data_IF_895410850848
#
_entry.id   IF_895410850848
#
_cell.length_a   1.000
_cell.length_b   1.000
_cell.length_c   1.000
_cell.angle_alpha   90.00
_cell.angle_beta   90.00
_cell.angle_gamma   90.00
#
_symmetry.space_group_name_H-M   'P 1'
#
loop_
_entity.id
_entity.type
_entity.pdbx_description
1 polymer ?
#
# COMPACT_ATOMS: atom_id res chain seq x y z
N UNK A 1 28.87 -32.61 1.20
CA UNK A 1 30.09 -32.15 1.79
C UNK A 1 29.97 -31.00 2.07
N UNK A 2 29.18 -31.16 3.72
CA UNK A 2 28.79 -29.90 4.50
C UNK A 2 30.29 -29.23 5.04
N UNK A 3 30.33 -28.03 4.70
CA UNK A 3 31.19 -27.44 5.23
C UNK A 3 30.36 -26.64 6.62
N UNK A 4 31.19 -26.89 7.40
CA UNK A 4 30.97 -26.23 8.83
C UNK A 4 30.81 -24.68 8.48
N UNK A 5 30.30 -24.36 8.85
CA UNK A 5 30.43 -22.27 8.20
C UNK A 5 31.31 -21.91 9.34
N UNK A 6 32.45 -21.76 9.58
CA UNK A 6 33.59 -20.99 10.44
C UNK A 6 32.95 -19.90 10.71
N UNK A 7 32.19 -19.99 11.93
CA UNK A 7 31.87 -18.92 12.68
C UNK A 7 32.90 -17.30 12.97
N UNK A 8 32.86 -16.47 12.47
CA UNK A 8 33.80 -15.34 12.23
C UNK A 8 33.61 -15.05 13.81
N UNK A 9 34.81 -14.51 14.78
CA UNK A 9 35.37 -14.25 15.68
C UNK A 9 35.43 -12.73 15.72
N UNK A 10 34.50 -11.68 16.68
CA UNK A 10 34.40 -10.03 16.51
C UNK A 10 35.64 -9.14 15.95
N UNK A 11 37.08 -10.15 16.69
CA UNK A 11 38.47 -9.73 16.56
C UNK A 11 39.27 -9.39 15.29
N UNK A 12 38.74 -10.51 14.45
CA UNK A 12 39.20 -10.74 13.01
C UNK A 12 38.45 -10.12 12.04
N UNK A 13 36.91 -9.45 12.43
CA UNK A 13 36.20 -8.75 11.57
C UNK A 13 37.12 -7.27 10.51
N UNK A 14 38.12 -6.83 11.20
CA UNK A 14 39.07 -5.80 10.73
C UNK A 14 39.38 -6.13 9.99
N UNK A 15 40.46 -7.39 9.99
CA UNK A 15 41.24 -7.78 9.07
C UNK A 15 40.32 -8.29 7.48
N UNK A 16 39.37 -9.38 7.86
CA UNK A 16 38.58 -9.79 6.52
C UNK A 16 37.94 -8.09 6.04
N UNK A 17 37.64 -6.88 6.56
CA UNK A 17 37.11 -5.79 5.81
C UNK A 17 37.95 -5.54 5.62
N UNK A 18 39.52 -5.40 5.81
CA UNK A 18 40.72 -4.91 4.91
C UNK A 18 40.79 -5.83 3.48
N UNK A 19 41.25 -6.66 3.95
CA UNK A 19 41.15 -7.59 2.71
C UNK A 19 39.92 -7.84 1.87
N UNK A 20 38.87 -7.47 2.29
CA UNK A 20 37.46 -6.76 1.15
C UNK A 20 37.83 -5.96 0.29
N UNK A 21 38.54 -4.85 1.14
CA UNK A 21 38.88 -3.41 0.45
C UNK A 21 40.03 -3.69 -0.61
N UNK A 22 40.76 -4.45 0.44
CA UNK A 22 42.20 -4.47 -0.71
C UNK A 22 41.84 -5.45 -2.18
N UNK A 23 40.70 -6.41 -1.91
CA UNK A 23 40.47 -7.21 -3.31
C UNK A 23 39.25 -6.58 -3.99
N UNK A 24 38.98 -5.32 -3.99
CA UNK A 24 38.07 -4.49 -4.83
C UNK A 24 38.66 -4.53 -6.13
N UNK A 25 37.58 -4.94 -6.74
CA UNK A 25 37.93 -5.00 -8.64
C UNK A 25 38.32 -3.69 -9.14
N UNK A 26 37.59 -2.70 -8.49
CA UNK A 26 37.83 -1.18 -8.70
C UNK A 26 37.94 -0.34 -7.77
N UNK A 27 37.84 0.81 -7.67
CA UNK A 27 38.36 2.15 -6.46
C UNK A 27 37.24 1.65 -5.71
N UNK A 28 37.62 1.53 -4.21
CA UNK A 28 36.71 1.39 -3.27
C UNK A 28 35.82 2.25 -3.41
N UNK A 29 35.70 3.38 -3.29
CA UNK A 29 34.34 4.61 -3.84
C UNK A 29 33.40 4.24 -4.61
N UNK A 30 33.35 3.40 -5.62
CA UNK A 30 33.01 2.85 -6.72
C UNK A 30 32.52 1.75 -6.05
N UNK A 31 32.78 0.89 -5.90
CA UNK A 31 32.91 -0.67 -5.57
C UNK A 31 31.60 -0.89 -4.63
N UNK A 32 32.02 -0.11 -3.44
CA UNK A 32 31.20 -0.33 -2.15
C UNK A 32 29.48 0.45 -2.49
N UNK A 33 29.75 1.04 -3.46
CA UNK A 33 27.95 1.06 -3.83
C UNK A 33 27.38 0.43 -5.04
N UNK A 34 28.48 -0.69 -4.97
CA UNK A 34 27.81 -1.73 -6.02
C UNK A 34 26.81 -3.17 -5.65
N UNK A 35 25.66 -3.61 -5.68
CA UNK A 35 25.14 -4.99 -5.55
C UNK A 35 26.04 -6.18 -4.99
N UNK A 36 27.18 -6.20 -5.77
CA UNK A 36 27.88 -7.16 -5.26
C UNK A 36 28.37 -6.68 -4.21
N UNK A 37 29.18 -5.61 -3.73
CA UNK A 37 29.79 -5.44 -2.61
C UNK A 37 28.57 -5.41 -1.31
N UNK A 38 27.48 -5.13 -1.41
CA UNK A 38 25.99 -5.38 -0.57
C UNK A 38 26.32 -7.15 0.06
N UNK A 39 26.17 -7.92 -1.16
CA UNK A 39 26.09 -9.15 -1.41
C UNK A 39 26.98 -9.83 -0.50
N UNK A 40 28.60 -9.29 -0.84
CA UNK A 40 29.66 -9.89 0.18
C UNK A 40 29.44 -9.52 1.63
N UNK A 41 29.04 -8.22 2.43
CA UNK A 41 28.45 -7.49 3.56
C UNK A 41 27.32 -8.73 4.04
N UNK A 42 26.63 -9.28 3.12
CA UNK A 42 25.47 -9.63 3.65
C UNK A 42 25.81 -11.30 4.03
N UNK A 43 26.66 -11.94 3.80
CA UNK A 43 27.84 -13.26 3.59
C UNK A 43 28.24 -12.62 4.91
N UNK A 44 28.83 -12.20 4.92
CA UNK A 44 30.12 -11.68 5.80
C UNK A 44 29.41 -11.66 7.49
N UNK A 45 27.93 -10.64 7.45
CA UNK A 45 27.40 -10.54 8.06
C UNK A 45 26.74 -12.14 8.83
N UNK A 46 26.50 -12.78 8.19
CA UNK A 46 25.80 -14.47 8.45
C UNK A 46 26.97 -14.72 9.15
N UNK A 47 27.91 -14.59 9.68
CA UNK A 47 29.22 -15.52 9.69
C UNK A 47 29.79 -14.85 10.57
N UNK A 48 29.21 -13.96 11.81
CA UNK A 48 29.88 -13.43 12.61
C UNK A 48 28.47 -13.91 14.31
N UNK A 49 29.55 -14.41 15.05
CA UNK A 49 28.78 -14.60 16.13
C UNK A 49 28.35 -13.44 16.86
N UNK A 50 26.91 -13.49 17.24
CA UNK A 50 26.82 -12.02 18.29
C UNK A 50 26.13 -12.44 19.60
N UNK A 51 25.98 -13.96 19.82
CA UNK A 51 25.95 -14.11 21.14
C UNK A 51 25.72 -13.44 22.37
N UNK A 52 27.09 -13.16 22.09
CA UNK A 52 28.12 -12.07 23.71
C UNK A 52 28.80 -11.06 23.16
N UNK A 53 28.16 -10.10 22.10
CA UNK A 53 28.34 -9.23 21.85
C UNK A 53 27.84 -7.66 22.09
N UNK A 54 28.10 -7.07 22.85
CA UNK A 54 27.85 -5.72 22.97
C UNK A 54 27.56 -4.63 22.19
N UNK A 55 26.44 -3.91 22.35
CA UNK A 55 26.54 -3.01 21.30
C UNK A 55 28.10 -2.07 21.64
N UNK A 56 28.37 -1.52 22.98
CA UNK A 56 29.43 -0.61 23.00
C UNK A 56 30.50 -1.48 22.66
N UNK A 57 30.71 -2.69 22.51
CA UNK A 57 32.40 -3.20 21.94
C UNK A 57 31.95 -3.21 20.38
N UNK A 58 30.87 -2.92 19.84
CA UNK A 58 30.73 -2.61 18.26
C UNK A 58 31.22 -1.24 17.89
N UNK A 59 30.17 -0.41 19.12
CA UNK A 59 30.82 0.67 18.51
C UNK A 59 32.37 1.17 19.01
N UNK A 60 32.92 0.92 19.74
CA UNK A 60 34.88 0.90 20.16
C UNK A 60 34.96 0.58 18.76
N UNK A 61 34.63 -0.71 18.16
CA UNK A 61 35.39 -1.48 17.36
C UNK A 61 35.64 -0.47 16.07
N UNK A 62 34.45 -0.09 15.83
CA UNK A 62 34.25 0.94 15.00
C UNK A 62 35.00 2.58 15.27
N UNK A 63 35.16 2.52 16.17
CA UNK A 63 36.10 4.13 16.11
C UNK A 63 37.56 3.95 16.21
N UNK A 64 37.87 2.51 17.14
CA UNK A 64 39.44 2.19 16.87
C UNK A 64 39.99 2.07 15.63
N UNK A 65 39.20 1.84 14.41
CA UNK A 65 39.55 1.88 13.06
C UNK A 65 39.76 3.67 12.49
N UNK A 66 41.44 3.44 12.45
CA UNK A 66 42.01 4.34 11.68
C UNK A 66 41.50 4.28 9.66
N UNK A 67 41.50 3.83 9.43
CA UNK A 67 41.11 3.57 8.34
C UNK A 67 39.62 3.54 8.12
N UNK A 68 38.82 4.84 7.51
CA UNK A 68 37.77 5.02 7.16
C UNK A 68 36.98 4.24 7.04
N UNK A 69 37.68 2.94 5.61
CA UNK A 69 37.16 2.11 4.84
C UNK A 69 36.77 1.37 5.50
N UNK A 70 37.74 1.02 6.27
CA UNK A 70 37.35 -0.29 7.16
C UNK A 70 36.33 -0.06 8.46
N UNK A 71 36.63 1.00 9.02
CA UNK A 71 35.24 1.57 9.51
C UNK A 71 33.86 1.65 9.31
N UNK A 72 33.99 2.22 7.94
CA UNK A 72 32.95 1.90 7.11
C UNK A 72 32.42 0.57 6.92
N UNK A 73 33.00 -0.82 6.73
CA UNK A 73 32.60 -1.56 6.59
C UNK A 73 32.43 -2.41 7.35
N UNK A 74 33.08 -2.19 8.54
CA UNK A 74 32.50 -2.85 9.97
C UNK A 74 30.91 -1.98 10.13
N UNK A 75 31.07 -0.72 10.50
CA UNK A 75 29.92 -0.07 10.51
C UNK A 75 28.55 -1.05 9.33
N UNK A 76 28.85 -1.28 8.32
CA UNK A 76 27.62 -1.61 7.43
C UNK A 76 27.41 -3.12 7.36
N UNK A 77 28.63 -4.10 8.02
CA UNK A 77 28.32 -5.53 8.75
C UNK A 77 27.39 -5.38 9.53
N UNK A 78 27.67 -4.60 10.81
CA UNK A 78 27.12 -4.76 11.67
C UNK A 78 25.75 -4.06 11.94
N UNK A 79 25.05 -2.92 10.78
CA UNK A 79 24.05 -2.92 10.95
C UNK A 79 23.45 -3.81 10.23
N UNK A 80 23.70 -4.62 8.78
CA UNK A 80 23.69 -5.58 8.39
C UNK A 80 22.99 -6.33 9.22
N UNK A 81 24.04 -6.81 9.91
CA UNK A 81 23.57 -7.74 11.38
C UNK A 81 22.37 -7.62 12.47
N UNK A 82 22.56 -6.39 12.88
CA UNK A 82 21.54 -5.98 13.75
C UNK A 82 19.74 -5.97 13.52
N UNK A 83 20.31 -5.30 11.95
CA UNK A 83 18.90 -5.34 11.13
C UNK A 83 17.88 -6.69 10.91
N UNK A 84 18.85 -7.87 10.38
CA UNK A 84 18.66 -9.45 10.23
C UNK A 84 18.00 -9.97 11.31
N UNK A 85 18.44 -9.71 12.74
CA UNK A 85 17.76 -9.98 14.45
C UNK A 85 17.08 -9.23 14.70
N UNK A 86 16.53 -7.97 13.78
CA UNK A 86 15.18 -7.07 14.34
C UNK A 86 15.65 -6.55 15.63
N UNK A 87 16.86 -6.33 15.56
CA UNK A 87 17.49 -5.51 16.62
C UNK A 87 17.28 -3.89 16.66
N UNK A 88 16.87 -3.32 17.67
CA UNK A 88 16.71 -2.11 17.43
C UNK A 88 17.87 -1.03 17.71
N UNK A 89 19.17 -1.77 17.87
CA UNK A 89 20.57 -1.28 18.08
C UNK A 89 21.02 -0.94 16.48
N UNK A 90 20.48 -1.58 15.65
CA UNK A 90 20.50 -1.01 13.85
C UNK A 90 20.08 0.18 13.46
N UNK A 91 19.57 0.97 14.44
CA UNK A 91 18.99 2.32 14.16
C UNK A 91 20.15 3.23 14.80
N UNK A 92 20.17 3.05 15.97
CA UNK A 92 20.95 3.89 16.68
C UNK A 92 22.45 3.91 16.23
N UNK A 93 22.94 2.64 15.92
CA UNK A 93 24.32 3.01 15.08
C UNK A 93 24.27 3.47 13.78
N UNK A 94 22.90 3.71 12.91
CA UNK A 94 22.98 4.55 12.29
C UNK A 94 23.19 6.18 12.72
N UNK A 95 22.35 5.80 14.24
CA UNK A 95 22.41 7.14 14.61
C UNK A 95 23.96 7.58 15.21
N UNK A 96 24.64 7.06 15.36
CA UNK A 96 25.68 7.55 16.10
C UNK A 96 26.92 7.51 15.15
N UNK A 97 27.12 6.80 13.95
CA UNK A 97 28.08 6.79 13.04
C UNK A 97 27.50 7.36 11.12
N UNK A 98 26.32 7.42 11.33
CA UNK A 98 25.58 7.37 9.82
C UNK A 98 26.44 8.87 8.90
N UNK A 99 26.48 10.10 9.73
CA UNK A 99 27.12 11.02 9.43
C UNK A 99 28.92 10.79 9.16
N UNK A 100 29.66 10.29 9.33
CA UNK A 100 30.54 9.77 9.37
C UNK A 100 30.53 9.40 8.05
N UNK A 101 29.79 8.62 7.07
CA UNK A 101 29.46 7.45 6.37
C UNK A 101 28.91 8.01 5.32
N UNK A 102 28.73 10.07 5.04
CA UNK A 102 27.56 10.62 3.89
C UNK A 102 28.93 10.88 3.07
N UNK A 103 30.53 10.58 3.17
CA UNK A 103 30.66 10.40 1.22
C UNK A 103 30.47 9.12 0.60
N UNK A 104 29.97 8.28 1.29
CA UNK A 104 29.42 7.11 0.72
C UNK A 104 28.01 6.80 -0.22
N UNK A 105 27.61 7.03 -1.58
CA UNK A 105 26.53 7.28 -1.52
C UNK A 105 25.32 5.91 -1.01
N UNK A 106 25.96 4.76 -1.28
CA UNK A 106 25.13 3.30 -0.48
C UNK A 106 24.83 3.71 1.16
N UNK A 107 25.59 4.75 1.37
CA UNK A 107 24.81 5.04 3.30
C UNK A 107 23.71 5.80 3.30
N UNK A 108 23.41 6.12 2.14
CA UNK A 108 22.02 7.05 2.07
C UNK A 108 20.24 6.06 2.13
N UNK A 109 21.36 4.59 1.34
CA UNK A 109 20.38 3.33 1.93
C UNK A 109 20.14 2.40 2.85
N UNK A 110 21.47 2.62 3.65
CA UNK A 110 21.59 2.02 4.62
C UNK A 110 20.60 2.84 6.02
N UNK A 111 20.61 4.33 6.04
CA UNK A 111 19.89 4.91 6.67
C UNK A 111 17.82 4.87 6.56
N UNK A 112 17.63 4.91 5.01
CA UNK A 112 16.37 4.38 4.53
C UNK A 112 15.99 2.89 5.22
N UNK A 113 16.95 2.31 5.29
CA UNK A 113 16.52 0.96 5.65
C UNK A 113 16.66 0.97 7.40
N UNK A 114 17.49 1.32 7.64
CA UNK A 114 17.27 1.87 9.30
C UNK A 114 16.10 2.01 10.11
N UNK A 115 15.70 3.60 8.96
CA UNK A 115 14.50 4.02 9.26
C UNK A 115 13.03 3.54 9.12
N UNK A 116 12.89 2.54 8.07
CA UNK A 116 12.16 1.80 7.75
C UNK A 116 11.62 0.57 8.33
N UNK A 117 12.69 -0.04 9.17
CA UNK A 117 13.00 -0.93 10.32
C UNK A 117 12.08 -0.15 11.54
N UNK A 118 12.31 0.75 11.88
CA UNK A 118 11.67 1.54 13.38
C UNK A 118 10.26 1.69 13.28
N UNK A 119 9.93 1.89 12.07
CA UNK A 119 8.22 2.72 11.87
C UNK A 119 7.17 2.34 11.66
N UNK A 120 6.21 2.15 12.25
CA UNK A 120 4.91 1.38 12.08
C UNK A 120 3.54 2.59 11.31
N UNK A 121 4.04 3.92 11.54
CA UNK A 121 3.24 5.26 11.15
C UNK A 121 3.10 5.30 9.63
N UNK A 122 1.76 5.56 9.45
CA UNK A 122 1.46 5.57 8.03
C UNK A 122 1.64 7.32 7.50
N UNK A 123 2.39 8.50 7.99
CA UNK A 123 2.46 9.53 7.33
C UNK A 123 4.32 9.38 7.50
N UNK A 124 5.28 8.50 8.38
CA UNK A 124 6.79 8.20 8.04
C UNK A 124 6.69 7.29 6.86
N UNK A 125 6.11 6.06 6.35
CA UNK A 125 5.63 5.60 4.92
C UNK A 125 6.19 7.03 4.25
N UNK A 126 4.77 7.82 4.28
CA UNK A 126 5.07 8.61 2.63
C UNK A 126 6.35 9.40 2.78
N UNK A 127 6.73 9.84 3.33
CA UNK A 127 8.34 10.37 3.43
C UNK A 127 9.10 9.29 2.89
N UNK A 128 9.43 8.15 3.35
CA UNK A 128 10.41 7.71 3.30
C UNK A 128 10.15 7.05 2.08
N UNK A 129 8.95 6.41 1.14
CA UNK A 129 8.68 6.13 -0.15
C UNK A 129 9.31 7.07 -1.16
N UNK A 130 9.03 8.74 -1.02
CA UNK A 130 9.86 9.58 -1.51
C UNK A 130 11.12 9.77 -1.42
N UNK A 131 11.56 9.32 -0.46
CA UNK A 131 13.13 9.57 -0.35
C UNK A 131 14.09 8.53 -0.81
N UNK A 132 13.30 6.91 -0.64
CA UNK A 132 13.43 6.35 -1.41
C UNK A 132 13.96 6.48 -3.19
N UNK A 133 12.50 6.65 -3.32
CA UNK A 133 11.91 7.30 -4.90
C UNK A 133 13.14 7.77 -5.66
N UNK A 134 13.53 8.73 -5.03
CA UNK A 134 14.45 10.08 -4.87
C UNK A 134 15.95 9.11 -5.64
N UNK A 135 16.36 8.81 -4.17
CA UNK A 135 17.31 7.40 -4.30
C UNK A 135 17.25 6.42 -5.48
N UNK A 136 16.29 5.62 -6.15
CA UNK A 136 16.12 4.51 -6.88
C UNK A 136 16.11 5.63 -8.27
N UNK A 137 16.02 6.93 -8.44
CA UNK A 137 15.87 7.50 -9.41
C UNK A 137 17.78 8.28 -9.48
N UNK A 138 17.94 8.00 -8.50
CA UNK A 138 19.80 8.77 -8.75
C UNK A 138 20.53 7.49 -8.66
N UNK A 139 20.34 5.94 -8.27
CA UNK A 139 20.98 4.69 -8.90
C UNK A 139 21.69 4.74 -10.10
N UNK A 140 20.80 5.15 -11.13
CA UNK A 140 21.22 4.46 -12.47
C UNK A 140 22.61 5.53 -12.24
N UNK A 141 22.95 6.71 -11.91
CA UNK A 141 24.57 6.90 -12.16
C UNK A 141 25.03 6.97 -10.80
N UNK A 142 24.91 6.88 -9.36
CA UNK A 142 25.64 6.66 -8.36
C UNK A 142 25.45 5.54 -7.67
N UNK A 143 24.70 4.48 -7.93
CA UNK A 143 24.72 3.49 -7.41
C UNK A 143 24.67 1.98 -8.18
N UNK A 144 25.11 2.62 -9.62
CA UNK A 144 25.52 1.21 -10.70
C UNK A 144 23.62 0.52 -10.96
N UNK A 145 22.77 1.25 -10.72
CA UNK A 145 21.27 0.13 -11.09
C UNK A 145 20.99 -0.57 -9.44
N UNK A 146 22.12 -0.56 -8.44
CA UNK A 146 21.60 -1.24 -7.14
C UNK A 146 20.19 -1.43 -6.76
N UNK A 147 20.06 -2.98 -7.70
CA UNK A 147 18.78 -3.64 -7.42
C UNK A 147 17.82 -3.75 -6.04
N UNK A 148 18.95 -3.53 -4.28
CA UNK A 148 18.72 -3.46 -3.56
C UNK A 148 17.83 -2.51 -3.46
N UNK A 149 18.35 -0.91 -4.01
CA UNK A 149 17.78 0.19 -3.51
C UNK A 149 16.35 0.41 -4.20
N UNK A 150 16.46 0.03 -5.83
CA UNK A 150 15.11 -0.17 -6.35
C UNK A 150 13.94 -1.22 -5.87
N UNK A 151 14.41 -1.86 -4.81
CA UNK A 151 13.20 -3.22 -4.36
C UNK A 151 12.77 -2.30 -3.34
N UNK A 152 13.49 -1.54 -2.60
CA UNK A 152 13.34 -0.80 -1.11
C UNK A 152 12.43 0.48 -1.71
N UNK A 153 12.33 0.52 -2.58
CA UNK A 153 11.57 2.19 -3.35
C UNK A 153 10.60 0.87 -3.67
N UNK A 154 10.08 0.27 -4.04
CA UNK A 154 8.96 -0.70 -4.69
C UNK A 154 8.28 -1.15 -2.91
N UNK A 155 9.03 -1.58 -2.59
CA UNK A 155 8.34 -2.44 -1.48
C UNK A 155 7.96 -1.47 -0.20
N UNK A 156 7.87 0.02 -0.23
CA UNK A 156 7.83 1.29 0.23
C UNK A 156 6.43 1.33 0.20
N UNK A 157 6.46 1.56 -1.29
CA UNK A 157 5.59 2.14 -2.37
C UNK A 157 4.29 1.28 -2.15
N UNK A 158 4.00 -0.10 -2.03
CA UNK A 158 3.42 -0.53 -1.92
C UNK A 158 2.94 -0.97 -0.32
N UNK A 159 4.03 -1.20 0.76
CA UNK A 159 3.39 -0.62 2.13
C UNK A 159 2.36 0.88 2.18
N UNK A 160 2.88 1.88 1.69
CA UNK A 160 1.93 3.07 1.34
C UNK A 160 0.96 3.14 1.42
N UNK A 161 0.65 2.77 -0.22
CA UNK A 161 -0.93 2.81 -0.73
C UNK A 161 -1.89 1.60 -0.19
N UNK A 162 -0.47 0.41 0.03
CA UNK A 162 -1.98 -0.77 0.78
C UNK A 162 -2.49 0.00 2.19
N UNK A 163 -1.82 1.02 2.69
CA UNK A 163 -2.61 1.32 3.78
C UNK A 163 -3.37 2.63 3.27
N UNK A 164 -3.15 3.13 2.36
CA UNK A 164 -3.98 4.99 1.85
C UNK A 164 -4.85 4.53 0.19
N UNK A 165 -5.46 3.27 0.14
CA UNK A 165 -6.24 2.35 -0.31
C UNK A 165 -6.68 3.86 -1.85
N UNK A 166 -7.07 4.75 -1.57
CA UNK A 166 -8.06 5.68 -1.77
C UNK A 166 -6.78 6.80 -2.74
N UNK A 167 -5.65 6.77 -2.43
CA UNK A 167 -5.01 8.07 -2.43
C UNK A 167 -4.29 7.20 -4.20
N UNK A 168 -4.58 5.69 -3.93
CA UNK A 168 -3.78 5.09 -5.42
C UNK A 168 -4.75 5.16 -6.61
N UNK A 169 -5.51 5.75 -6.60
CA UNK A 169 -6.69 6.01 -7.87
C UNK A 169 -6.37 7.67 -8.21
N UNK A 170 -5.77 8.43 -7.28
CA UNK A 170 -5.87 10.03 -7.72
C UNK A 170 -4.32 9.32 -8.98
N UNK A 171 -4.19 10.55 -9.58
CA UNK A 171 -3.47 10.45 -10.90
C UNK A 171 -1.71 10.87 -10.53
N UNK A 172 -1.60 10.84 -9.33
CA UNK A 172 -0.09 11.22 -8.88
C UNK A 172 -0.27 9.86 -7.87
N UNK A 173 -0.43 8.76 -7.68
CA UNK A 173 -0.80 7.89 -6.91
C UNK A 173 -0.35 6.73 -7.98
N UNK A 174 -1.11 6.87 -8.79
CA UNK A 174 -1.40 6.30 -10.32
C UNK A 174 0.00 5.97 -10.93
N UNK A 175 0.26 7.42 -11.27
CA UNK A 175 1.90 7.79 -11.74
C UNK A 175 3.14 6.89 -10.86
N UNK A 176 2.81 7.26 -9.54
CA UNK A 176 4.34 6.57 -8.85
C UNK A 176 3.99 5.07 -8.69
N UNK A 177 2.65 4.67 -8.78
CA UNK A 177 2.98 2.97 -8.94
C UNK A 177 2.77 2.60 -10.19
N UNK A 178 3.04 2.85 -11.23
CA UNK A 178 3.33 3.30 -12.31
C UNK A 178 5.25 3.33 -12.36
N UNK A 179 5.69 4.14 -12.35
CA UNK A 179 7.24 4.41 -11.32
C UNK A 179 7.73 3.25 -11.03
N UNK A 180 7.24 3.11 -10.38
CA UNK A 180 7.60 1.74 -9.07
C UNK A 180 7.63 0.41 -9.81
N UNK A 181 6.74 0.11 -10.70
CA UNK A 181 6.37 -0.86 -11.29
C UNK A 181 7.24 -1.42 -12.39
N UNK A 182 7.78 -0.24 -13.56
CA UNK A 182 8.70 0.18 -14.19
C UNK A 182 9.63 -0.40 -13.46
N UNK A 183 10.00 0.11 -12.50
CA UNK A 183 11.45 0.02 -11.29
C UNK A 183 11.80 -1.03 -11.24
N UNK A 184 10.92 -2.04 -11.22
CA UNK A 184 10.72 -3.47 -10.36
C UNK A 184 11.02 -4.51 -11.33
N UNK A 185 10.84 -3.94 -12.67
CA UNK A 185 10.86 -4.74 -14.16
C UNK A 185 12.05 -4.38 -14.68
N UNK A 186 13.12 -3.37 -14.37
CA UNK A 186 13.71 -3.00 -15.13
C UNK A 186 15.09 -3.96 -13.76
N UNK A 187 14.66 -3.88 -12.31
CA UNK A 187 15.41 -4.56 -10.99
C UNK A 187 15.51 -5.97 -11.86
N UNK A 188 14.08 -6.69 -12.07
CA UNK A 188 14.24 -8.11 -12.59
C UNK A 188 15.12 -8.03 -14.04
N UNK A 189 15.29 -7.53 -14.66
CA UNK A 189 15.80 -7.52 -15.68
C UNK A 189 17.66 -7.25 -15.91
N UNK A 190 17.66 -6.50 -14.88
CA UNK A 190 19.11 -6.40 -14.17
C UNK A 190 19.58 -7.71 -13.76
N UNK A 191 19.29 -8.49 -13.31
CA UNK A 191 19.48 -9.48 -12.46
C UNK A 191 19.26 -11.04 -13.25
N UNK A 192 18.42 -10.86 -14.12
CA UNK A 192 18.30 -12.37 -15.16
C UNK A 192 19.30 -11.79 -16.15
N UNK A 193 20.05 -10.73 -16.80
CA UNK A 193 21.20 -10.44 -17.18
C UNK A 193 22.37 -10.91 -16.75
N UNK A 194 22.47 -10.33 -15.02
CA UNK A 194 23.46 -10.60 -15.16
C UNK A 194 23.68 -11.99 -14.66
N UNK A 195 22.56 -12.95 -14.44
CA UNK A 195 22.53 -14.60 -14.52
C UNK A 195 23.15 -15.40 -16.04
N UNK A 196 22.45 -14.59 -16.61
CA UNK A 196 22.90 -15.14 -17.80
C UNK A 196 24.59 -14.96 -18.24
N UNK A 197 25.30 -14.02 -18.39
CA UNK A 197 26.68 -13.12 -18.06
C UNK A 197 26.96 -14.51 -17.21
N UNK A 198 26.57 -14.68 -15.66
CA UNK A 198 27.49 -15.74 -14.70
C UNK A 198 27.30 -17.72 -15.59
N UNK A 199 26.49 -17.20 -16.45
CA UNK A 199 26.14 -19.11 -16.73
C UNK A 199 27.13 -19.39 -18.20
N UNK A 200 26.94 -18.26 -18.86
CA UNK A 200 27.93 -18.13 -20.18
C UNK A 200 29.84 -18.24 -19.78
N UNK A 201 29.66 -17.63 -18.61
CA UNK A 201 31.59 -17.29 -18.23
C UNK A 201 31.65 -19.03 -17.38
N UNK A 202 30.40 -19.41 -16.74
CA UNK A 202 30.85 -20.81 -15.78
C UNK A 202 30.71 -22.17 -17.46
N UNK A 203 29.91 -21.72 -18.17
CA UNK A 203 30.36 -22.83 -19.32
C UNK A 203 30.93 -22.52 -20.41
N UNK A 204 31.73 -21.17 -20.36
CA UNK A 204 33.59 -21.30 -20.99
C UNK A 204 34.36 -21.80 -20.13
N UNK A 205 34.58 -21.46 -18.82
CA UNK A 205 35.63 -21.94 -17.87
C UNK A 205 35.06 -23.51 -17.92
N UNK A 206 34.16 -24.32 -17.87
CA UNK A 206 34.27 -25.57 -17.57
C UNK A 206 34.34 -26.03 -19.14
N UNK A 207 34.27 -25.32 -20.11
CA UNK A 207 35.56 -25.98 -21.34
C UNK A 207 36.57 -25.46 -20.95
N UNK A 208 36.96 -24.52 -20.33
CA UNK A 208 38.57 -24.58 -20.69
C UNK A 208 39.08 -25.56 -19.56
N UNK A 209 38.25 -25.80 -18.62
CA UNK A 209 38.99 -27.03 -17.78
C UNK A 209 38.46 -28.88 -17.68
N UNK A 210 37.56 -28.83 -19.40
CA UNK A 210 37.62 -30.28 -19.78
C UNK A 210 36.29 -31.27 -18.70
N UNK A 211 35.58 -29.93 -18.13
CA UNK A 211 34.61 -30.83 -17.23
C UNK A 211 33.02 -30.67 -17.48
N UNK A 212 32.78 -31.19 -17.54
CA UNK A 212 30.88 -31.52 -17.96
C UNK A 212 30.33 -30.37 -17.42
N UNK A 213 29.79 -29.23 -17.80
CA UNK A 213 28.93 -27.82 -17.37
C UNK A 213 27.54 -28.43 -16.94
N UNK A 214 27.04 -28.47 -15.63
CA UNK A 214 26.04 -28.34 -15.40
C UNK A 214 25.23 -26.93 -14.71
N UNK A 215 24.15 -27.02 -15.48
CA UNK A 215 23.10 -25.56 -15.25
C UNK A 215 23.11 -25.48 -13.62
N UNK A 216 22.72 -24.46 -13.10
CA UNK A 216 22.69 -24.68 -11.56
C UNK A 216 21.04 -23.77 -11.40
N UNK A 217 19.95 -23.93 -12.56
CA UNK A 217 19.01 -23.15 -12.48
C UNK A 217 18.98 -21.84 -12.73
N UNK A 218 17.84 -20.83 -12.73
CA UNK A 218 17.59 -19.89 -12.69
C UNK A 218 17.32 -19.69 -11.06
N UNK A 219 18.41 -19.08 -10.54
CA UNK A 219 17.75 -18.08 -8.29
C UNK A 219 16.63 -17.25 -9.41
N UNK A 220 15.34 -17.30 -9.24
CA UNK A 220 14.46 -16.68 -9.59
C UNK A 220 14.40 -15.55 -8.04
N UNK A 221 14.38 -14.01 -7.87
CA UNK A 221 14.33 -12.88 -6.99
C UNK A 221 13.21 -12.91 -6.60
N UNK A 222 12.71 -14.12 -5.47
CA UNK A 222 11.19 -14.02 -4.94
C UNK A 222 10.89 -13.14 -4.82
N UNK A 223 11.56 -12.03 -3.90
CA UNK A 223 11.22 -10.87 -3.29
C UNK A 223 10.92 -9.85 -4.63
N UNK A 224 11.45 -10.03 -5.65
CA UNK A 224 11.36 -8.67 -6.42
C UNK A 224 9.88 -9.32 -7.29
N UNK A 225 9.74 -10.58 -7.66
CA UNK A 225 7.99 -11.13 -7.96
C UNK A 225 7.08 -10.46 -6.91
N UNK A 226 7.58 -10.84 -6.20
CA UNK A 226 6.20 -10.79 -4.80
C UNK A 226 5.95 -9.19 -4.82
N UNK A 227 6.77 -7.90 -4.95
CA UNK A 227 6.90 -6.82 -4.85
C UNK A 227 5.84 -6.45 -6.54
N UNK A 228 6.38 -6.89 -7.45
CA UNK A 228 5.67 -6.83 -8.37
C UNK A 228 4.42 -7.26 -8.41
N UNK A 229 3.85 -8.19 -7.91
CA UNK A 229 2.55 -8.58 -8.04
C UNK A 229 1.61 -7.74 -6.73
N UNK A 230 2.95 -7.19 -5.61
CA UNK A 230 2.02 -6.38 -5.03
C UNK A 230 1.53 -5.31 -5.90
N UNK A 231 2.11 -4.43 -6.49
CA UNK A 231 2.21 -3.30 -7.72
C UNK A 231 0.59 -3.57 -8.22
N UNK A 232 0.77 -4.80 -9.15
CA UNK A 232 0.02 -5.14 -10.10
C UNK A 232 -1.21 -4.82 -9.65
N UNK A 233 -1.67 -5.94 -7.99
CA UNK A 233 -2.77 -5.66 -6.87
C UNK A 233 -3.30 -4.22 -6.73
N UNK A 234 -2.22 -3.30 -6.95
CA UNK A 234 -2.74 -1.98 -6.26
C UNK A 234 -3.10 -1.07 -7.46
N UNK A 235 -2.60 -1.40 -8.61
CA UNK A 235 -3.01 -0.58 -10.41
C UNK A 235 -3.90 -1.41 -10.93
N UNK A 236 -4.82 -2.61 -10.04
CA UNK A 236 -6.06 -2.77 -10.38
C UNK A 236 -5.85 -4.15 -11.49
N UNK A 237 -4.57 -4.83 -11.33
CA UNK A 237 -4.61 -5.68 -12.30
C UNK A 237 -4.24 -7.06 -11.52
N UNK A 238 -5.53 -7.61 -10.67
CA UNK A 238 -5.44 -8.25 -9.59
C UNK A 238 -4.94 -9.90 -10.51
N UNK A 239 -5.06 -10.95 -10.80
CA UNK A 239 -4.56 -11.93 -11.74
C UNK A 239 -3.66 -12.02 -12.41
N UNK A 240 -3.08 -11.30 -12.83
CA UNK A 240 -1.38 -11.09 -13.06
C UNK A 240 -0.56 -10.59 -11.71
N UNK A 241 -1.27 -9.83 -10.52
CA UNK A 241 -0.85 -9.28 -9.51
C UNK A 241 -0.61 -10.91 -8.57
N UNK A 242 -1.60 -12.03 -8.75
CA UNK A 242 -1.64 -12.86 -8.32
C UNK A 242 -0.71 -14.29 -8.42
N UNK A 243 -0.75 -14.01 -9.98
CA UNK A 243 0.44 -15.06 -10.33
C UNK A 243 1.80 -15.06 -10.16
N UNK A 244 1.80 -13.32 -10.43
CA UNK A 244 3.26 -13.14 -9.92
C UNK A 244 3.37 -13.19 -8.08
N UNK A 245 2.72 -13.07 -7.24
CA UNK A 245 2.69 -13.09 -6.16
C UNK A 245 2.92 -15.02 -5.56
N UNK A 246 2.32 -15.96 -6.68
CA UNK A 246 2.67 -17.48 -6.28
C UNK A 246 3.81 -18.18 -7.11
N UNK A 247 4.37 -16.96 -8.38
CA UNK A 247 5.36 -17.37 -8.63
C UNK A 247 6.61 -17.36 -7.79
N UNK A 248 6.48 -15.84 -6.87
CA UNK A 248 7.17 -15.91 -5.65
C UNK A 248 7.25 -16.83 -4.59
N UNK A 249 6.57 -18.08 -4.08
CA UNK A 249 6.10 -18.15 -3.43
C UNK A 249 6.73 -19.81 -3.71
N UNK A 250 6.50 -20.22 -4.80
CA UNK A 250 7.13 -21.77 -5.66
C UNK A 250 8.29 -21.62 -5.62
N UNK A 251 9.11 -20.03 -5.89
CA UNK A 251 10.71 -20.09 -6.04
C UNK A 251 11.42 -19.80 -4.86
N UNK A 252 10.64 -19.48 -3.65
CA UNK A 252 11.27 -19.23 -2.15
C UNK A 252 12.42 -20.97 -1.97
N UNK A 253 13.53 -20.43 -1.44
CA UNK A 253 14.48 -21.56 -1.09
C UNK A 253 14.23 -22.03 -0.12
N UNK A 254 14.62 -23.46 0.05
CA UNK A 254 14.77 -24.38 0.62
C UNK A 254 15.07 -24.90 2.05
N UNK A 255 15.37 -22.99 2.92
CA UNK A 255 16.15 -23.29 3.86
C UNK A 255 14.68 -23.55 5.50
N UNK A 256 15.37 -23.18 6.51
CA UNK A 256 15.11 -23.08 7.71
C UNK A 256 13.82 -22.01 7.79
N UNK A 257 14.05 -20.72 6.98
CA UNK A 257 13.02 -19.75 7.44
C UNK A 257 12.03 -19.38 6.30
N UNK A 258 12.08 -20.90 5.22
CA UNK A 258 10.71 -20.55 4.26
C UNK A 258 9.58 -20.79 4.70
N UNK A 259 9.08 -21.44 5.96
CA UNK A 259 7.89 -21.70 6.74
C UNK A 259 7.38 -20.40 7.04
N UNK A 260 8.34 -19.70 7.84
CA UNK A 260 7.92 -18.40 7.96
C UNK A 260 7.78 -17.58 7.01
N UNK A 261 8.70 -16.94 5.42
CA UNK A 261 8.51 -16.52 4.28
C UNK A 261 7.14 -16.86 3.65
N UNK A 262 6.82 -18.27 3.74
CA UNK A 262 5.08 -18.71 3.05
C UNK A 262 4.29 -18.02 4.01
N UNK A 263 4.35 -18.13 5.28
CA UNK A 263 3.12 -17.18 6.07
C UNK A 263 3.07 -15.68 5.54
N UNK A 264 4.28 -15.41 5.85
CA UNK A 264 4.30 -13.93 5.16
C UNK A 264 3.61 -13.98 3.71
N UNK A 265 4.49 -14.32 2.77
CA UNK A 265 3.55 -13.82 1.53
C UNK A 265 2.45 -14.51 1.31
N UNK A 266 1.85 -15.47 1.91
CA UNK A 266 0.68 -15.84 2.02
C UNK A 266 -0.29 -14.35 2.53
N UNK A 267 0.25 -13.70 3.21
CA UNK A 267 -0.25 -12.78 4.06
C UNK A 267 -0.35 -11.59 3.22
N UNK A 268 0.26 -11.25 2.06
CA UNK A 268 -0.11 -10.69 1.03
C UNK A 268 -1.06 -11.02 0.33
N UNK A 269 -0.98 -11.97 -0.20
CA UNK A 269 -2.23 -12.50 -1.42
C UNK A 269 -3.65 -12.57 -0.60
N UNK A 270 -3.18 -12.54 1.06
CA UNK A 270 -4.94 -12.66 1.58
C UNK A 270 -5.12 -10.80 1.13
N UNK A 271 -4.33 -10.22 1.51
CA UNK A 271 -4.54 -8.24 1.46
C UNK A 271 -4.48 -8.07 0.02
N UNK A 272 -4.28 -8.94 -1.16
CA UNK A 272 -4.74 -8.70 -2.29
C UNK A 272 -6.18 -9.00 -2.42
N UNK A 273 -6.18 -9.87 -1.90
CA UNK A 273 -8.45 -10.63 -2.10
C UNK A 273 -8.50 -9.51 -1.53
N UNK A 274 -8.33 -9.08 -0.45
CA UNK A 274 -9.27 -7.41 0.34
C UNK A 274 -9.25 -6.27 -0.42
N UNK A 275 -8.34 -5.88 -0.94
CA UNK A 275 -8.44 -4.88 -1.99
C UNK A 275 -8.73 -5.29 -3.07
N UNK A 276 -8.75 -6.12 -3.83
CA UNK A 276 -9.56 -6.80 -4.67
C UNK A 276 -11.20 -6.19 -4.40
N UNK A 277 -11.39 -7.02 -3.16
CA UNK A 277 -12.70 -6.93 -3.00
C UNK A 277 -13.04 -5.28 -2.66
N UNK A 278 -12.55 -4.84 -1.86
CA UNK A 278 -12.27 -3.14 -1.51
C UNK A 278 -13.01 -2.85 -3.16
N UNK A 279 -11.82 -2.69 -4.09
CA UNK A 279 -12.27 -2.29 -5.65
C UNK A 279 -13.27 -2.23 -6.36
N UNK A 280 -14.03 -3.73 -6.45
CA UNK A 280 -15.27 -4.14 -6.75
C UNK A 280 -16.64 -3.39 -5.74
N UNK A 281 -16.21 -3.13 -4.64
CA UNK A 281 -17.57 -2.48 -3.65
C UNK A 281 -17.18 -1.12 -4.07
N UNK A 282 -16.39 -0.10 -4.43
CA UNK A 282 -16.05 1.13 -4.66
C UNK A 282 -16.72 0.99 -6.24
N UNK A 283 -16.34 0.11 -6.97
CA UNK A 283 -17.47 0.22 -8.25
C UNK A 283 -18.52 0.33 -8.15
N UNK A 284 -19.32 -0.60 -7.53
CA UNK A 284 -20.64 -0.57 -7.10
C UNK A 284 -21.38 0.34 -6.44
N UNK A 285 -20.07 1.26 -5.40
CA UNK A 285 -21.31 2.37 -5.29
C UNK A 285 -20.83 3.30 -5.90
N UNK A 286 -19.93 3.70 -7.10
CA UNK A 286 -20.27 4.67 -8.25
C UNK A 286 -21.14 4.55 -9.38
N UNK A 287 -21.39 2.53 -9.40
CA UNK A 287 -22.74 2.51 -10.19
C UNK A 287 -23.93 2.78 -9.38
N UNK A 288 -23.82 2.71 -8.22
CA UNK A 288 -25.06 2.89 -7.51
C UNK A 288 -25.22 4.67 -7.44
N UNK A 289 -24.33 5.47 -7.18
CA UNK A 289 -24.12 6.48 -8.02
C UNK A 289 -24.91 7.46 -9.40
N UNK A 290 -24.57 6.51 -10.19
CA UNK A 290 -24.86 6.55 -11.52
C UNK A 290 -26.24 7.08 -12.12
N UNK A 291 -27.25 5.40 -10.73
CA UNK A 291 -28.54 6.07 -10.86
C UNK A 291 -28.97 6.90 -9.92
N UNK A 292 -28.94 7.85 -11.34
CA UNK A 292 -29.55 9.31 -11.00
C UNK A 292 -30.31 9.89 -9.83
N UNK A 293 -29.75 10.28 -8.37
CA UNK A 293 -30.85 11.16 -7.88
C UNK A 293 -32.30 11.04 -8.13
N UNK A 294 -32.20 11.76 -9.17
CA UNK A 294 -33.75 12.02 -9.74
C UNK A 294 -34.76 10.38 -9.92
N UNK A 295 -34.29 9.45 -10.38
CA UNK A 295 -34.31 8.09 -10.46
C UNK A 295 -34.96 7.72 -9.09
N UNK A 296 -34.40 7.80 -8.29
CA UNK A 296 -34.68 7.56 -6.90
C UNK A 296 -35.33 8.28 -6.15
N UNK A 297 -35.32 9.59 -6.38
CA UNK A 297 -36.53 10.64 -6.01
C UNK A 297 -38.24 10.09 -6.69
N UNK A 298 -37.86 9.66 -7.69
CA UNK A 298 -39.08 9.59 -8.81
C UNK A 298 -40.11 8.29 -7.87
N UNK A 299 -39.17 6.99 -7.86
CA UNK A 299 -39.50 5.80 -7.65
C UNK A 299 -40.18 6.01 -5.75
N UNK A 300 -39.46 6.92 -5.59
CA UNK A 300 -40.16 6.74 -3.72
C UNK A 300 -41.22 7.23 -4.09
N UNK A 301 -41.52 8.62 -4.47
CA UNK A 301 -42.65 9.65 -4.92
C UNK A 301 -43.36 8.95 -4.99
N UNK A 302 -43.41 7.92 -6.49
CA UNK A 302 -44.41 7.22 -7.14
C UNK A 302 -44.79 6.13 -6.07
N UNK A 303 -44.14 5.66 -5.61
CA UNK A 303 -44.85 4.36 -4.28
C UNK A 303 -45.31 5.36 -2.99
N UNK A 304 -44.84 6.69 -3.00
CA UNK A 304 -46.11 6.96 -1.60
C UNK A 304 -46.74 7.61 -2.32
N UNK A 305 -47.43 7.59 -3.52
CA UNK A 305 -48.24 8.70 -4.44
C UNK A 305 -49.47 7.04 -4.21
N UNK A 306 -48.83 6.14 -4.86
CA UNK A 306 -49.62 4.58 -5.13
C UNK A 306 -50.17 4.20 -3.95
N UNK A 307 -49.28 4.12 -1.84
CA UNK A 307 -49.77 3.63 -0.96
C UNK A 307 -51.02 4.53 -0.13
N UNK A 308 -50.43 5.69 -1.34
CA UNK A 308 -51.25 7.16 -0.59
C UNK A 308 -52.77 6.91 -1.29
N UNK A 309 -52.89 6.82 -2.22
CA UNK A 309 -54.15 6.45 -3.53
C UNK A 309 -54.94 5.50 -2.78
N UNK A 310 -54.75 4.15 -3.06
CA UNK A 310 -54.30 3.00 -1.99
C UNK A 310 -55.78 3.08 -0.50
N UNK A 311 -55.13 4.13 -0.08
CA UNK A 311 -55.84 4.47 1.12
C UNK A 311 -56.75 5.80 1.07
N UNK A 312 -56.76 6.31 0.54
CA UNK A 312 -58.17 7.65 -0.17
C UNK A 312 -59.61 6.57 -0.32
N UNK A 313 -58.99 5.54 -1.21
CA UNK A 313 -60.42 4.69 -1.72
C UNK A 313 -61.68 4.22 -0.84
N UNK A 314 -60.92 3.74 0.47
CA UNK A 314 -61.49 3.71 1.73
C UNK A 314 -62.15 4.69 2.31
N UNK A 315 -61.84 5.89 2.56
CA UNK A 315 -62.51 6.95 2.82
C UNK A 315 -63.69 7.62 2.38
N UNK A 316 -63.84 7.85 1.04
CA UNK A 316 -64.74 8.24 -0.12
C UNK A 316 -65.68 7.37 0.24
N UNK A 317 -66.12 5.90 0.63
CA UNK A 317 -67.08 4.93 0.24
C UNK A 317 -67.61 5.56 1.49
N UNK A 318 -67.43 6.02 2.64
CA UNK A 318 -68.10 6.33 4.01
C UNK A 318 -69.00 7.56 4.44
N UNK A 319 -68.55 8.65 3.44
CA UNK A 319 -69.00 9.95 3.80
C UNK A 319 -70.37 10.48 3.10
N UNK A 320 -71.15 11.41 3.21
CA UNK A 320 -72.73 11.16 2.25
C UNK A 320 -72.79 12.53 2.22
N UNK A 321 -72.29 13.91 3.12
CA UNK A 321 -72.37 15.35 3.03
C UNK A 321 -71.37 16.07 2.02
N UNK A 322 -71.50 16.99 1.36
CA UNK A 322 -70.79 17.19 0.41
C UNK A 322 -69.67 18.31 0.69
N UNK A 323 -70.28 18.86 1.85
CA UNK A 323 -68.80 20.04 2.04
C UNK A 323 -68.01 19.32 2.85
N UNK A 324 -68.74 18.75 4.26
CA UNK A 324 -67.41 17.57 4.70
C UNK A 324 -66.56 16.52 3.86
N UNK A 325 -67.24 15.98 2.88
CA UNK A 325 -66.62 15.55 2.13
C UNK A 325 -65.08 16.46 0.78
N UNK A 326 -65.47 17.54 0.65
CA UNK A 326 -64.75 18.74 0.24
C UNK A 326 -63.42 18.85 0.86
N UNK A 327 -63.88 19.14 1.87
CA UNK A 327 -63.23 19.62 3.45
C UNK A 327 -62.60 18.27 3.55
N UNK A 328 -62.61 17.00 4.29
CA UNK A 328 -62.05 16.23 3.51
C UNK A 328 -61.06 15.86 2.91
N UNK A 329 -61.50 15.70 1.29
CA UNK A 329 -60.30 16.11 0.60
C UNK A 329 -59.10 17.11 0.41
N UNK A 330 -59.54 18.47 0.83
CA UNK A 330 -58.71 19.37 0.89
C UNK A 330 -57.42 18.76 1.89
N UNK A 331 -58.01 18.33 3.19
CA UNK A 331 -57.27 17.77 4.34
C UNK A 331 -56.42 16.82 4.09
N UNK A 332 -57.21 15.78 2.84
CA UNK A 332 -56.43 14.46 2.17
C UNK A 332 -55.05 15.08 1.54
N UNK A 333 -55.69 16.41 0.33
CA UNK A 333 -54.76 16.36 -0.19
C UNK A 333 -53.55 17.80 0.08
N UNK A 334 -53.76 18.17 1.47
CA UNK A 334 -52.94 18.99 1.98
C UNK A 334 -51.84 17.69 2.93
N UNK A 335 -52.14 16.30 3.31
CA UNK A 335 -51.28 15.97 3.90
C UNK A 335 -49.96 14.63 2.69
N UNK A 336 -51.07 14.77 1.87
CA UNK A 336 -50.13 14.16 0.44
C UNK A 336 -48.91 14.70 0.43
N UNK A 337 -49.23 16.13 0.30
CA UNK A 337 -48.31 17.57 0.31
C UNK A 337 -47.21 17.63 1.59
N UNK A 338 -47.46 17.45 2.85
CA UNK A 338 -46.86 16.93 3.61
C UNK A 338 -45.73 16.27 3.68
N UNK A 339 -46.18 14.98 3.14
CA UNK A 339 -45.69 13.66 3.11
C UNK A 339 -44.85 13.26 1.78
N UNK A 340 -44.99 13.90 0.70
CA UNK A 340 -44.17 14.64 -0.32
C UNK A 340 -43.33 15.43 -0.37
N UNK A 341 -43.34 16.59 0.42
CA UNK A 341 -42.44 17.42 1.08
C UNK A 341 -41.22 16.93 1.34
N UNK A 342 -42.05 15.88 2.67
CA UNK A 342 -40.88 15.49 3.92
C UNK A 342 -39.73 14.22 3.23
N UNK A 343 -40.30 13.48 2.41
CA UNK A 343 -39.78 12.69 1.69
C UNK A 343 -38.54 13.41 0.92
N UNK A 344 -39.27 14.04 0.02
CA UNK A 344 -38.41 15.57 -0.61
C UNK A 344 -36.96 15.76 -0.01
N UNK A 345 -37.33 16.60 1.02
CA UNK A 345 -36.47 17.00 2.12
C UNK A 345 -35.40 16.49 2.87
N UNK A 346 -36.24 14.89 3.15
CA UNK A 346 -35.02 13.57 3.65
C UNK A 346 -34.40 13.69 2.31
N UNK A 347 -34.52 13.02 1.48
CA UNK A 347 -33.88 12.81 0.62
C UNK A 347 -32.63 14.10 0.03
N UNK A 348 -33.19 14.85 -0.03
CA UNK A 348 -32.01 16.69 -0.44
C UNK A 348 -31.16 16.02 0.49
N UNK A 349 -31.75 15.82 2.06
CA UNK A 349 -30.03 16.25 2.93
C UNK A 349 -29.56 14.85 3.03
N UNK A 350 -30.22 13.09 3.02
CA UNK A 350 -29.36 12.73 2.69
C UNK A 350 -28.32 12.26 1.75
N UNK A 351 -28.66 12.72 0.16
CA UNK A 351 -27.96 12.47 -0.72
C UNK A 351 -26.94 14.13 -1.13
N UNK A 352 -26.89 14.96 0.15
CA UNK A 352 -26.10 16.29 0.12
C UNK A 352 -26.01 17.04 -1.00
N UNK A 353 -27.07 16.91 -1.55
CA UNK A 353 -27.56 17.79 -2.73
C UNK A 353 -26.79 19.35 -2.28
N UNK A 354 -26.18 20.28 -3.04
CA UNK A 354 -25.39 21.35 -2.85
C UNK A 354 -26.26 22.59 -3.30
N UNK A 355 -27.40 21.75 -4.04
CA UNK A 355 -28.55 23.22 -4.61
C UNK A 355 -29.47 23.48 -3.28
N UNK A 356 -29.01 24.87 -2.61
CA UNK A 356 -29.69 25.58 -1.96
C UNK A 356 -31.38 25.82 -1.50
N UNK A 357 -31.52 26.08 -2.94
CA UNK A 357 -32.58 26.40 -3.69
C UNK A 357 -33.77 25.25 -3.73
N UNK A 358 -33.03 24.09 -3.84
CA UNK A 358 -33.92 22.70 -3.85
C UNK A 358 -34.80 22.68 -2.10
N UNK A 359 -33.71 22.33 -1.77
CA UNK A 359 -33.96 22.87 -0.02
C UNK A 359 -35.63 23.78 0.30
N UNK A 360 -35.25 24.83 -0.48
CA UNK A 360 -35.85 25.56 0.24
C UNK A 360 -37.21 25.57 0.02
N UNK A 361 -37.33 25.60 -1.68
CA UNK A 361 -39.05 24.84 -2.31
C UNK A 361 -39.30 23.34 -1.74
N UNK A 362 -38.43 22.57 -1.20
CA UNK A 362 -39.15 21.09 -0.39
C UNK A 362 -39.77 21.58 1.34
N UNK A 363 -38.73 22.66 1.78
CA UNK A 363 -39.51 23.31 2.54
C UNK A 363 -40.74 24.16 2.82
N UNK A 364 -40.96 25.00 1.56
CA UNK A 364 -41.92 25.70 1.55
C UNK A 364 -43.54 24.52 0.93
N UNK A 365 -43.08 23.84 0.52
CA UNK A 365 -44.11 22.66 0.18
C UNK A 365 -44.15 21.35 1.46
N UNK A 366 -43.70 21.68 2.34
CA UNK A 366 -44.46 21.01 3.43
C UNK A 366 -45.04 22.30 4.56
N UNK A 367 -44.75 23.44 4.83
CA UNK A 367 -45.63 24.61 5.39
C UNK A 367 -46.75 24.40 4.52
N UNK A 368 -46.80 24.78 3.68
CA UNK A 368 -48.05 24.81 2.79
C UNK A 368 -48.85 23.58 3.27
N UNK A 369 -48.68 22.42 3.01
CA UNK A 369 -49.51 21.23 3.44
C UNK A 369 -49.97 21.61 4.81
N UNK A 370 -48.85 22.22 5.86
CA UNK A 370 -49.80 22.09 7.06
C UNK A 370 -50.49 22.78 7.39
N UNK A 371 -50.13 24.02 7.01
CA UNK A 371 -50.96 25.05 6.34
C UNK A 371 -52.69 24.75 6.11
N UNK A 372 -52.61 24.48 5.08
CA UNK A 372 -54.07 23.87 4.39
C UNK A 372 -54.29 22.64 5.38
N UNK A 373 -53.96 21.86 5.47
CA UNK A 373 -54.56 20.84 6.59
C UNK A 373 -55.20 21.12 8.00
N UNK A 374 -54.23 22.33 8.59
CA UNK A 374 -55.05 22.83 9.58
C UNK A 374 -56.23 23.78 9.60
N UNK A 375 -55.91 24.41 8.48
CA UNK A 375 -57.65 25.22 7.99
C UNK A 375 -58.59 24.31 7.75
N UNK A 376 -58.33 23.58 7.03
CA UNK A 376 -59.20 22.26 6.58
C UNK A 376 -59.95 21.55 7.90
N UNK A 377 -58.77 21.43 8.81
CA UNK A 377 -59.56 20.45 10.21
C UNK A 377 -60.37 21.53 10.78
N UNK A 378 -59.63 22.68 11.27
CA UNK A 378 -60.74 24.25 11.85
C UNK A 378 -62.24 24.05 11.27
N UNK A 379 -62.15 23.81 9.98
CA UNK A 379 -63.51 24.19 9.25
C UNK A 379 -64.45 23.13 8.79
N UNK A 380 -63.89 21.88 9.26
CA UNK A 380 -64.60 20.78 9.57
C UNK A 380 -65.24 20.48 11.14
N UNK A 381 -64.23 20.80 11.98
CA UNK A 381 -64.60 21.37 12.93
C UNK A 381 -65.36 22.25 12.93
N UNK A 382 -65.86 23.53 13.04
CA UNK A 382 -66.60 24.49 13.22
C UNK A 382 -67.90 24.47 12.34
N UNK A 383 -67.87 23.81 11.32
CA UNK A 383 -69.27 23.58 10.50
C UNK A 383 -69.91 22.10 10.14
N UNK A 384 -68.94 21.06 10.54
CA UNK A 384 -69.57 19.72 10.35
C UNK A 384 -70.25 19.99 12.05
N UNK A 385 -70.43 20.70 13.07
CA UNK A 385 -71.09 20.45 14.50
C UNK A 385 -72.71 21.03 13.75
N UNK A 386 -72.72 21.63 12.96
CA UNK A 386 -73.53 22.84 13.25
C UNK A 386 -74.88 22.06 11.30
N UNK A 387 -74.47 20.64 11.25
CA UNK A 387 -75.54 20.29 10.16
C UNK A 387 -76.09 18.90 10.35
#
# INVERSE_FOLDING_TARGET
METKDKKLQLDQLPAVAKELIDNSPCAFDDFVNDRQFEMKITNLSGQIDFADVSYNQVCDQIEAQTDKKVAFVLYFVYFTKYRRLKNSEARDLVKEFGEDFDCYEINKHIRLLADYSAYNSVKKFGRLMRDAGELCVESHKKLHNHVGVINLYCELTCAYYEKNLDERNEPEGEKQLKDALTSMRRAIKIEDDLQEQKEKQAQEQAKKEGVPYRAKGKKAYHKFYLNMGRLLVLLGQFDEGESQMNYAIHNLPNDKDRESRIRLYESYITQASIIRTYALSDDKYKDLEKIKVNTYKTVTLTTTLLGFLLGSIKIYETVTDVFTLAMLMLAYMSLLLVMSGTVLFGLSIALRDKKRRMLVYDGILVAVGIVLFAISMVLILTYGYTS
#
